data_IF_835198539851
#
_entry.id   IF_835198539851
#
_cell.length_a   1.000
_cell.length_b   1.000
_cell.length_c   1.000
_cell.angle_alpha   90.00
_cell.angle_beta   90.00
_cell.angle_gamma   90.00
#
_symmetry.space_group_name_H-M   'P 1'
#
loop_
_entity.id
_entity.type
_entity.pdbx_description
1 polymer ?
#
# COMPACT_ATOMS: atom_id res chain seq x y z
N UNK A 1 -14.44 13.03 9.14
CA UNK A 1 -14.10 13.96 9.20
C UNK A 1 -13.09 14.79 10.00
N UNK A 2 -11.81 14.57 9.03
CA UNK A 2 -10.26 14.93 9.44
C UNK A 2 -10.36 16.00 8.60
N UNK A 3 -9.57 16.99 9.45
CA UNK A 3 -9.05 18.37 8.77
C UNK A 3 -7.67 18.33 8.92
N UNK A 4 -7.18 19.23 7.65
CA UNK A 4 -5.54 19.85 8.35
C UNK A 4 -5.09 20.60 8.84
N UNK A 5 -4.37 20.03 9.83
CA UNK A 5 -3.69 20.50 10.83
C UNK A 5 -2.85 22.01 10.39
N UNK A 6 -2.23 22.27 9.24
CA UNK A 6 -1.94 23.16 8.57
C UNK A 6 -2.77 24.43 7.96
N UNK A 7 -3.98 24.51 7.40
CA UNK A 7 -5.33 25.04 7.15
C UNK A 7 -6.74 25.16 7.85
N UNK A 8 -6.75 23.94 8.17
CA UNK A 8 -8.09 23.71 8.82
C UNK A 8 -8.87 23.01 7.34
N UNK A 9 -8.61 22.51 6.21
CA UNK A 9 -9.86 22.26 4.95
C UNK A 9 -9.41 20.95 5.35
N UNK A 10 -10.85 20.54 4.85
CA UNK A 10 -11.47 19.11 4.92
C UNK A 10 -10.36 18.78 3.87
N UNK A 11 -9.25 17.47 4.90
CA UNK A 11 -7.93 16.62 3.82
C UNK A 11 -8.99 15.65 2.44
N UNK A 12 -10.20 15.66 2.46
CA UNK A 12 -10.88 15.18 1.17
C UNK A 12 -10.89 15.87 -0.48
N UNK A 13 -10.57 17.46 0.19
CA UNK A 13 -10.72 18.14 -0.63
C UNK A 13 -9.00 18.56 -0.83
N UNK A 14 -8.32 18.62 0.06
CA UNK A 14 -6.95 18.49 -0.39
C UNK A 14 -6.54 17.50 -1.41
N UNK A 15 -6.99 16.29 -0.90
CA UNK A 15 -6.36 14.30 -1.54
C UNK A 15 -7.07 15.13 -2.62
N UNK A 16 -8.18 15.64 -3.45
CA UNK A 16 -8.74 15.84 -4.60
C UNK A 16 -8.03 16.77 -5.24
N UNK A 17 -7.32 17.82 -4.96
CA UNK A 17 -6.27 18.10 -5.53
C UNK A 17 -4.62 17.63 -5.42
N UNK A 18 -4.76 16.34 -5.27
CA UNK A 18 -3.47 15.67 -5.08
C UNK A 18 -2.39 16.22 -3.88
N UNK A 19 -2.92 17.20 -3.27
CA UNK A 19 -2.00 17.66 -1.83
C UNK A 19 -2.19 17.13 -0.58
N UNK A 20 -0.61 16.50 -0.08
CA UNK A 20 -0.76 16.04 1.15
C UNK A 20 -1.08 16.61 2.16
N UNK A 21 -2.21 15.43 3.41
CA UNK A 21 -2.72 16.12 4.32
C UNK A 21 -2.48 15.10 5.54
N UNK A 22 -1.69 16.45 6.70
CA UNK A 22 -2.06 16.03 7.84
C UNK A 22 -2.82 15.97 8.98
N UNK A 23 -3.84 15.05 9.91
CA UNK A 23 -4.32 15.47 10.06
C UNK A 23 -4.46 14.36 12.10
N UNK A 24 -5.01 15.07 12.93
CA UNK A 24 -4.42 14.68 14.41
C UNK A 24 -5.91 14.47 15.13
N UNK A 25 -5.86 13.04 15.74
CA UNK A 25 -6.82 12.76 16.12
C UNK A 25 -6.82 12.47 17.59
N UNK A 26 -7.68 13.22 18.44
CA UNK A 26 -7.06 13.10 20.07
C UNK A 26 -8.37 11.78 20.87
N UNK A 27 -7.78 10.68 21.33
CA UNK A 27 -8.07 9.26 21.68
C UNK A 27 -8.25 9.16 23.11
N UNK A 28 -9.36 9.50 23.70
CA UNK A 28 -9.92 9.44 25.10
C UNK A 28 -9.99 7.74 25.34
N UNK A 29 -8.63 7.19 26.23
CA UNK A 29 -8.71 6.31 26.56
C UNK A 29 -9.61 5.82 27.91
N UNK A 30 -10.34 5.07 28.35
CA UNK A 30 -11.52 5.22 29.18
C UNK A 30 -10.97 4.44 30.08
N UNK A 31 -9.90 3.50 30.34
CA UNK A 31 -8.52 2.55 31.25
C UNK A 31 -7.69 2.28 30.02
N UNK A 32 -6.44 2.26 30.87
CA UNK A 32 -5.37 1.50 30.81
C UNK A 32 -5.40 0.24 29.85
N UNK A 33 -4.17 0.20 28.80
CA UNK A 33 -4.86 -1.45 28.26
C UNK A 33 -3.71 -1.64 28.90
N UNK A 34 -3.41 -3.03 29.18
CA UNK A 34 -2.22 -3.84 30.01
C UNK A 34 -1.84 -5.12 28.91
N UNK A 35 -2.45 -5.79 27.88
CA UNK A 35 -2.28 -6.25 26.46
C UNK A 35 -1.86 -5.84 25.00
N UNK A 36 -1.26 -6.49 24.27
CA UNK A 36 -0.88 -6.68 23.03
C UNK A 36 -2.12 -6.00 22.33
N UNK A 37 -2.03 -4.17 21.93
CA UNK A 37 -2.88 -3.75 20.87
C UNK A 37 -2.60 -3.95 19.24
N UNK A 38 -3.63 -4.14 18.63
CA UNK A 38 -3.63 -4.18 16.89
C UNK A 38 -4.43 -3.17 16.75
N UNK A 39 -3.78 -2.22 15.72
CA UNK A 39 -4.44 -1.56 14.79
C UNK A 39 -5.04 -1.92 13.93
N UNK A 40 -6.33 -1.49 13.63
CA UNK A 40 -7.23 -1.74 11.72
C UNK A 40 -7.52 -0.64 11.76
N UNK A 41 -8.08 -0.53 10.10
CA UNK A 41 -8.27 0.86 9.71
C UNK A 41 -9.19 0.28 8.95
N UNK A 42 -10.69 0.61 8.89
CA UNK A 42 -11.70 0.31 7.90
C UNK A 42 -11.46 1.53 6.81
N UNK A 43 -12.22 0.91 6.19
CA UNK A 43 -12.64 1.79 4.77
C UNK A 43 -14.14 1.53 4.45
N UNK A 44 -15.41 2.29 4.33
CA UNK A 44 -16.12 2.38 4.11
C UNK A 44 -16.38 2.30 2.36
N UNK A 45 -17.33 1.34 1.87
CA UNK A 45 -17.78 2.20 0.58
C UNK A 45 -16.64 1.33 -0.86
N UNK A 46 -15.95 0.28 -0.40
CA UNK A 46 -15.17 -0.23 -0.72
C UNK A 46 -15.42 -1.44 -1.24
N UNK A 47 -15.50 -1.67 -2.74
CA UNK A 47 -16.46 -2.90 -3.11
C UNK A 47 -15.06 -3.81 -3.85
N UNK A 48 -14.24 -4.69 -3.21
CA UNK A 48 -12.85 -5.29 -2.41
C UNK A 48 -13.66 -6.72 -3.27
N UNK A 49 -14.62 -7.03 -2.77
CA UNK A 49 -15.54 -8.29 -3.40
C UNK A 49 -16.21 -8.58 -4.41
N UNK A 50 -15.58 -6.99 -5.25
CA UNK A 50 -16.49 -7.03 -6.70
C UNK A 50 -15.61 -8.00 -7.52
N UNK A 51 -16.17 -9.14 -8.41
CA UNK A 51 -15.43 -9.88 -9.00
C UNK A 51 -14.08 -9.61 -9.66
N UNK A 52 -14.31 -8.57 -10.67
CA UNK A 52 -13.50 -7.79 -11.70
C UNK A 52 -11.99 -7.12 -10.48
N UNK A 53 -12.68 -6.76 -9.27
CA UNK A 53 -11.57 -6.56 -8.89
C UNK A 53 -10.65 -7.24 -8.07
N UNK A 54 -11.11 -8.67 -7.80
CA UNK A 54 -10.94 -9.47 -6.93
C UNK A 54 -9.81 -10.09 -7.94
N UNK A 55 -10.12 -10.50 -9.16
CA UNK A 55 -9.61 -11.07 -10.16
C UNK A 55 -8.30 -10.12 -10.74
N UNK A 56 -8.34 -8.82 -10.69
CA UNK A 56 -7.42 -8.11 -10.91
C UNK A 56 -6.21 -7.53 -10.49
N UNK A 57 -5.26 -8.69 -10.85
CA UNK A 57 -3.81 -8.88 -10.04
C UNK A 57 -3.23 -10.14 -11.11
N UNK A 58 -1.91 -10.48 -11.50
CA UNK A 58 -1.24 -11.29 -11.56
C UNK A 58 -0.66 -12.08 -10.58
N UNK A 59 -0.67 -12.85 -10.20
CA UNK A 59 -0.69 -14.16 -9.06
C UNK A 59 1.09 -14.36 -9.24
N UNK A 60 1.59 -14.47 -10.68
CA UNK A 60 3.02 -14.47 -10.95
C UNK A 60 4.46 -14.20 -10.68
N UNK A 61 3.77 -12.73 -10.61
CA UNK A 61 4.46 -11.10 -10.16
C UNK A 61 4.65 -11.43 -9.00
N UNK A 62 3.69 -11.66 -8.25
CA UNK A 62 3.47 -11.67 -6.75
C UNK A 62 4.21 -12.82 -6.06
N UNK A 63 4.34 -13.90 -6.90
CA UNK A 63 5.01 -14.94 -6.27
C UNK A 63 6.82 -14.99 -7.14
N UNK A 64 7.03 -13.69 -7.46
CA UNK A 64 8.69 -13.64 -8.39
C UNK A 64 9.40 -13.94 -9.26
N UNK A 65 8.19 -14.45 -10.01
CA UNK A 65 8.03 -14.44 -11.67
C UNK A 65 8.05 -12.85 -12.40
N UNK A 66 9.48 -12.62 -13.24
CA UNK A 66 9.09 -11.24 -13.85
C UNK A 66 8.42 -11.69 -14.80
N UNK A 67 7.59 -9.99 -15.20
CA UNK A 67 6.81 -10.07 -15.63
C UNK A 67 6.81 -10.30 -17.73
N UNK A 68 5.99 -11.18 -17.79
CA UNK A 68 6.56 -11.53 -19.44
C UNK A 68 6.27 -10.64 -20.18
N UNK A 69 6.83 -10.53 -21.47
CA UNK A 69 6.47 -9.48 -22.57
C UNK A 69 5.04 -9.31 -23.02
N UNK A 70 3.92 -10.80 -22.56
CA UNK A 70 2.65 -10.68 -22.70
C UNK A 70 2.16 -9.89 -21.40
N UNK A 71 0.88 -9.29 -22.31
CA UNK A 71 0.00 -8.36 -21.14
C UNK A 71 -0.62 -9.23 -20.29
N UNK A 72 -0.75 -9.71 -19.05
CA UNK A 72 -1.20 -10.59 -18.42
C UNK A 72 -3.05 -9.69 -18.34
N UNK A 73 -3.61 -11.00 -19.09
CA UNK A 73 -5.46 -10.55 -19.13
C UNK A 73 -6.05 -10.19 -17.91
N UNK A 74 -5.82 -10.62 -17.14
CA UNK A 74 -6.51 -10.47 -15.19
C UNK A 74 -6.13 -9.22 -15.44
N UNK A 75 -4.71 -8.38 -15.55
CA UNK A 75 -4.77 -7.07 -14.92
C UNK A 75 -5.21 -6.27 -16.33
N UNK A 76 -6.39 -6.91 -17.22
CA UNK A 76 -6.72 -5.71 -17.82
C UNK A 76 -6.17 -4.49 -18.49
N UNK A 77 -6.57 -3.28 -18.51
CA UNK A 77 -6.15 -1.79 -18.70
C UNK A 77 -4.56 -1.53 -17.73
N UNK A 78 -4.46 -2.30 -17.15
CA UNK A 78 -3.64 -1.82 -15.81
C UNK A 78 -2.43 -2.80 -16.04
N UNK A 79 -2.17 -3.82 -16.88
CA UNK A 79 -0.98 -4.46 -17.24
C UNK A 79 -0.22 -3.65 -17.79
N UNK A 80 -0.26 -2.81 -18.57
CA UNK A 80 0.75 -1.60 -19.23
C UNK A 80 0.50 -0.39 -18.95
N UNK A 81 1.34 0.63 -18.71
CA UNK A 81 1.69 1.92 -19.06
C UNK A 81 2.53 2.60 -19.96
N UNK A 82 2.23 3.50 -20.54
CA UNK A 82 3.10 4.08 -22.36
C UNK A 82 3.87 2.93 -22.44
N UNK A 83 3.75 1.44 -23.03
CA UNK A 83 4.29 0.70 -23.95
C UNK A 83 5.28 -0.15 -22.96
N UNK A 84 5.62 0.43 -21.26
CA UNK A 84 6.11 -0.52 -19.94
C UNK A 84 5.14 -1.24 -19.58
N UNK A 85 5.72 -2.67 -19.27
CA UNK A 85 4.78 -3.18 -18.03
C UNK A 85 4.59 -2.80 -17.06
N UNK A 86 3.40 -2.93 -16.65
CA UNK A 86 3.40 -2.21 -14.84
C UNK A 86 3.51 -3.89 -13.88
N UNK A 87 4.37 -3.37 -13.35
CA UNK A 87 4.77 -4.57 -12.00
C UNK A 87 4.47 -3.63 -10.74
N UNK A 88 3.69 -3.87 -9.72
CA UNK A 88 2.84 -5.13 -9.62
C UNK A 88 1.64 -4.62 -10.21
N UNK A 89 0.99 -5.28 -11.39
CA UNK A 89 -0.28 -5.12 -11.86
C UNK A 89 -1.51 -5.31 -11.89
N UNK A 90 -2.69 -4.75 -12.17
CA UNK A 90 -4.41 -4.79 -12.14
C UNK A 90 -4.73 -3.82 -11.03
N UNK A 91 -6.07 -4.14 -10.57
CA UNK A 91 -6.78 -2.90 -9.77
C UNK A 91 -6.40 -3.06 -8.16
N UNK A 92 -5.94 -4.25 -7.81
CA UNK A 92 -5.76 -5.05 -6.85
C UNK A 92 -4.30 -3.62 -5.94
N UNK A 93 -3.41 -3.69 -6.53
CA UNK A 93 -2.26 -3.25 -6.38
C UNK A 93 -2.22 -1.55 -6.67
N UNK A 94 -3.12 -1.29 -7.72
CA UNK A 94 -3.31 0.08 -7.78
C UNK A 94 -3.87 1.19 -7.13
N UNK A 95 -4.66 -0.02 -6.01
CA UNK A 95 -5.75 0.88 -5.12
C UNK A 95 -4.91 0.57 -3.91
N UNK A 96 -3.74 0.36 -3.39
CA UNK A 96 -2.95 0.30 -2.08
C UNK A 96 -3.34 1.51 -1.17
N UNK A 97 -3.25 0.69 0.14
CA UNK A 97 -3.80 2.03 0.99
C UNK A 97 -2.45 2.44 1.31
N UNK A 98 -2.31 4.05 1.56
CA UNK A 98 -1.48 4.67 1.40
C UNK A 98 -0.91 5.68 2.54
N UNK A 99 -2.39 5.66 3.19
CA UNK A 99 -2.00 6.43 4.79
C UNK A 99 -0.62 5.95 5.28
N UNK A 100 -0.65 6.82 6.36
CA UNK A 100 1.04 7.03 7.48
C UNK A 100 -0.33 7.21 8.90
N UNK A 101 0.22 6.05 9.76
CA UNK A 101 -0.37 6.30 11.36
C UNK A 101 0.72 6.40 12.44
N UNK A 102 0.96 7.35 12.89
CA UNK A 102 1.62 7.55 14.40
C UNK A 102 0.92 8.05 15.48
N UNK A 103 1.21 7.47 16.60
CA UNK A 103 0.92 7.62 17.77
C UNK A 103 1.46 7.99 18.47
N UNK A 104 0.94 8.43 19.88
CA UNK A 104 1.63 9.81 20.37
C UNK A 104 0.79 9.45 21.88
N UNK A 105 1.83 9.70 22.97
CA UNK A 105 0.83 9.57 24.07
C UNK A 105 1.82 10.76 24.79
N UNK A 106 1.30 12.43 25.01
CA UNK A 106 1.84 13.03 25.56
C UNK A 106 2.79 13.22 23.99
N UNK A 107 4.52 13.62 24.98
CA UNK A 107 6.06 13.98 23.70
C UNK A 107 6.38 12.70 23.32
N UNK A 108 5.89 11.24 23.70
CA UNK A 108 6.40 10.13 23.96
C UNK A 108 5.94 9.72 22.50
N UNK A 109 6.49 9.09 21.28
CA UNK A 109 5.88 8.37 20.08
C UNK A 109 5.28 6.58 20.72
N UNK A 110 4.54 6.28 20.10
CA UNK A 110 4.23 4.63 20.34
C UNK A 110 4.69 3.85 19.20
N UNK A 111 5.46 3.49 18.96
CA UNK A 111 5.77 3.03 17.85
C UNK A 111 5.20 1.60 17.62
N UNK A 112 4.74 1.77 16.27
CA UNK A 112 3.83 0.72 15.48
C UNK A 112 4.83 -0.37 14.89
N UNK A 113 4.61 -1.77 15.28
CA UNK A 113 5.18 -2.60 14.64
C UNK A 113 4.59 -3.33 13.65
N UNK A 114 4.95 -3.20 12.00
CA UNK A 114 4.67 -4.37 11.58
C UNK A 114 5.28 -4.98 11.17
N UNK A 115 5.96 -5.51 11.18
CA UNK A 115 6.26 -7.19 11.71
C UNK A 115 5.64 -7.82 12.35
N UNK A 116 5.05 -8.99 11.55
CA UNK A 116 4.14 -10.43 11.90
C UNK A 116 2.81 -9.81 11.75
N UNK A 117 2.75 -8.84 11.00
CA UNK A 117 0.89 -8.49 10.74
C UNK A 117 0.37 -9.28 9.56
N UNK A 118 1.34 -9.63 9.00
CA UNK A 118 1.17 -10.80 7.47
C UNK A 118 1.56 -12.48 8.29
N UNK A 119 0.71 -13.44 7.45
CA UNK A 119 0.93 -14.44 7.95
C UNK A 119 2.15 -15.48 7.49
N UNK A 120 2.66 -16.31 8.01
CA UNK A 120 4.33 -17.01 8.28
C UNK A 120 3.93 -17.95 6.69
N UNK A 121 2.76 -18.13 6.33
CA UNK A 121 2.57 -18.78 4.71
C UNK A 121 2.39 -17.55 3.90
N UNK A 122 1.86 -16.94 4.03
CA UNK A 122 2.04 -15.76 3.13
C UNK A 122 3.32 -15.11 2.44
N UNK A 123 4.09 -14.82 3.87
CA UNK A 123 5.48 -14.38 3.55
C UNK A 123 6.15 -15.68 3.24
N UNK A 124 6.51 -16.87 3.04
CA UNK A 124 6.47 -17.76 2.34
C UNK A 124 6.61 -17.81 0.68
N UNK A 125 5.03 -17.32 0.17
CA UNK A 125 4.46 -17.52 -1.18
C UNK A 125 4.76 -16.34 -1.62
N UNK A 126 4.54 -14.69 -1.05
CA UNK A 126 4.83 -13.54 -1.70
C UNK A 126 6.59 -13.39 -1.83
N UNK A 127 7.04 -13.15 -2.80
CA UNK A 127 8.41 -13.51 -2.71
C UNK A 127 8.66 -11.90 -4.15
N UNK A 128 10.06 -11.14 -4.01
CA UNK A 128 10.72 -9.94 -5.06
C UNK A 128 11.33 -11.50 -5.98
N UNK A 129 11.58 -10.95 -7.25
CA UNK A 129 11.84 -12.08 -8.43
C UNK A 129 13.67 -11.76 -7.93
N UNK A 130 14.21 -13.14 -8.46
CA UNK A 130 15.83 -13.11 -8.24
C UNK A 130 16.65 -12.04 -9.12
N UNK A 131 17.32 -11.47 -8.42
CA UNK A 131 18.45 -10.93 -9.01
C UNK A 131 19.54 -9.55 -8.07
N UNK A 132 20.14 -9.32 -8.41
CA UNK A 132 21.55 -8.26 -7.60
C UNK A 132 20.48 -7.71 -6.68
N UNK A 133 19.91 -6.54 -7.49
CA UNK A 133 19.26 -5.41 -6.29
C UNK A 133 17.83 -5.50 -6.93
N UNK A 134 16.81 -5.07 -6.15
CA UNK A 134 15.36 -4.52 -6.52
C UNK A 134 15.44 -3.84 -7.49
N UNK A 135 16.63 -2.31 -7.61
CA UNK A 135 16.40 -1.88 -8.74
C UNK A 135 16.99 -1.80 -10.29
N UNK A 136 17.37 -3.42 -10.18
CA UNK A 136 17.95 -3.89 -11.32
C UNK A 136 16.60 -4.78 -11.91
N UNK A 137 15.88 -5.40 -10.74
CA UNK A 137 14.92 -6.18 -11.36
C UNK A 137 13.62 -5.80 -11.80
N UNK A 138 13.36 -4.31 -11.14
CA UNK A 138 12.11 -3.75 -11.41
C UNK A 138 12.83 -2.72 -12.38
N UNK A 139 13.96 -2.38 -13.35
CA UNK A 139 14.46 -1.43 -14.03
C UNK A 139 13.71 -1.47 -15.00
N UNK A 140 13.25 -2.71 -15.67
CA UNK A 140 12.10 -2.22 -17.11
C UNK A 140 10.47 -2.52 -16.92
N UNK A 141 10.12 -2.35 -15.49
CA UNK A 141 8.90 -2.37 -15.52
C UNK A 141 8.44 -0.45 -14.88
N UNK A 142 7.34 -0.39 -14.79
CA UNK A 142 6.55 0.58 -14.72
C UNK A 142 5.77 0.25 -12.75
N UNK A 143 5.67 1.61 -12.31
CA UNK A 143 4.69 1.37 -11.09
C UNK A 143 3.39 1.80 -11.45
N UNK A 144 2.10 0.83 -10.73
CA UNK A 144 0.82 1.10 -10.67
C UNK A 144 1.10 2.86 -11.03
N UNK A 145 -0.28 3.67 -11.77
CA UNK A 145 -0.28 4.63 -11.87
C UNK A 145 -0.35 5.48 -10.80
N UNK A 146 -1.59 4.71 -9.81
CA UNK A 146 -1.37 5.77 -8.66
C UNK A 146 -0.90 5.59 -7.42
N UNK A 147 0.56 4.54 -7.38
CA UNK A 147 1.31 4.75 -6.42
C UNK A 147 2.12 5.98 -6.43
N UNK A 148 2.85 6.35 -5.47
CA UNK A 148 3.75 7.58 -5.33
C UNK A 148 4.87 6.79 -5.42
N UNK A 149 5.67 6.10 -5.52
CA UNK A 149 6.78 5.79 -5.63
C UNK A 149 7.13 3.79 -6.27
N UNK A 150 7.88 3.59 -6.74
CA UNK A 150 8.24 1.92 -6.80
C UNK A 150 8.12 1.52 -5.88
N UNK A 151 7.83 0.14 -6.34
CA UNK A 151 7.73 -1.15 -5.68
C UNK A 151 9.14 -1.24 -4.61
N UNK A 152 9.98 -0.71 -5.34
CA UNK A 152 11.39 -1.11 -4.49
C UNK A 152 12.29 -0.05 -3.49
N UNK A 153 11.36 0.85 -3.74
CA UNK A 153 11.19 2.05 -2.72
C UNK A 153 9.69 2.06 -1.70
N UNK A 154 8.94 1.33 -1.42
CA UNK A 154 8.03 1.06 -0.26
C UNK A 154 8.77 0.83 0.91
N UNK A 155 9.87 0.58 1.01
CA UNK A 155 10.68 0.01 2.03
C UNK A 155 11.60 -0.09 1.87
N UNK A 156 12.40 0.77 2.31
CA UNK A 156 13.97 0.60 2.34
C UNK A 156 14.63 -0.19 3.00
N UNK A 157 14.03 -0.06 4.44
CA UNK A 157 14.72 -0.72 5.67
C UNK A 157 14.80 -1.70 6.15
N UNK A 158 13.34 -3.04 4.88
CA UNK A 158 12.96 -4.33 5.15
C UNK A 158 12.54 -4.25 6.93
N UNK A 159 11.27 -3.42 7.00
CA UNK A 159 10.98 -3.16 8.25
C UNK A 159 9.77 -4.21 8.39
#
# INVERSE_FOLDING_TARGET
NCTSVTNGTMCIDLIKLKKNCKCELTLKLPKKFTRVLRMYYKIDNMYQNHRIYAESFDFYQQIGFKPSQAASTTCGALAQYKGQIIDPCGLVPNSLFNDTFTFWNGNSEIPLMTDWIISKTARKIFKNPEGSSLEDIFRDTEKPPNWPKPIYQLDINNS
#
